data_IF_918681924467
#
_entry.id   IF_918681924467
#
_cell.length_a   1.000
_cell.length_b   1.000
_cell.length_c   1.000
_cell.angle_alpha   90.00
_cell.angle_beta   90.00
_cell.angle_gamma   90.00
#
_symmetry.space_group_name_H-M   'P 1'
#
loop_
_entity.id
_entity.type
_entity.pdbx_description
1 polymer ?
#
# COMPACT_ATOMS: atom_id res chain seq x y z
N UNK A 1 -11.68 8.48 4.56
CA UNK A 1 -11.70 7.58 3.20
C UNK A 1 -11.89 6.10 3.01
N UNK A 2 -12.59 5.43 2.78
CA UNK A 2 -12.69 4.10 2.52
C UNK A 2 -11.80 3.43 2.26
N UNK A 3 -11.01 3.53 1.36
CA UNK A 3 -9.79 2.42 0.80
C UNK A 3 -8.52 3.70 0.65
N UNK A 4 -7.36 3.40 1.09
CA UNK A 4 -6.55 4.29 0.60
C UNK A 4 -4.97 3.65 0.17
N UNK A 5 -4.92 4.23 -0.85
CA UNK A 5 -3.17 3.17 -1.33
C UNK A 5 -2.32 4.20 -1.54
N UNK A 6 -0.75 4.04 -1.09
CA UNK A 6 0.00 4.72 -0.76
C UNK A 6 0.92 4.44 -2.06
N UNK A 7 1.64 5.93 -3.12
CA UNK A 7 2.45 5.11 -3.86
C UNK A 7 3.58 6.23 -3.46
N UNK A 8 5.39 5.74 -4.39
CA UNK A 8 5.93 7.01 -4.19
C UNK A 8 7.31 6.27 -2.49
N UNK A 9 7.08 5.48 -2.62
CA UNK A 9 7.65 4.59 -1.20
C UNK A 9 9.39 4.63 -1.39
N UNK A 10 9.97 5.07 -0.55
CA UNK A 10 11.06 4.95 -0.31
C UNK A 10 11.83 3.61 0.15
N UNK A 11 12.81 2.93 -0.71
CA UNK A 11 13.40 1.32 -0.22
C UNK A 11 13.34 1.04 1.11
N UNK A 12 13.61 2.54 1.95
CA UNK A 12 13.48 2.18 3.58
C UNK A 12 12.56 1.66 3.96
N UNK A 13 11.12 1.80 3.11
CA UNK A 13 10.07 1.62 3.81
C UNK A 13 9.97 0.07 4.57
N UNK A 14 10.86 -0.86 4.26
CA UNK A 14 10.88 -1.79 4.29
C UNK A 14 9.99 -2.96 3.09
N UNK A 15 9.83 -4.39 3.27
CA UNK A 15 9.02 -5.28 1.79
C UNK A 15 7.63 -4.39 2.07
N UNK A 16 6.80 -4.83 0.95
CA UNK A 16 5.38 -4.71 0.70
C UNK A 16 4.80 -5.51 1.42
N UNK A 17 4.97 -6.82 1.86
CA UNK A 17 4.37 -7.56 3.03
C UNK A 17 4.36 -7.31 4.35
N UNK A 18 5.81 -6.73 4.76
CA UNK A 18 5.90 -6.54 5.76
C UNK A 18 5.19 -5.18 6.26
N UNK A 19 5.01 -4.06 5.76
CA UNK A 19 4.44 -2.68 5.96
C UNK A 19 2.74 -3.14 5.73
N UNK A 20 2.27 -3.60 4.83
CA UNK A 20 1.04 -3.89 4.24
C UNK A 20 0.46 -4.37 5.58
N UNK A 21 0.98 -5.39 6.75
CA UNK A 21 0.89 -5.46 8.07
C UNK A 21 0.66 -5.00 9.05
N UNK A 22 1.35 -3.62 9.39
CA UNK A 22 1.56 -2.65 9.82
C UNK A 22 0.58 -2.13 9.51
N UNK A 23 0.06 -1.76 8.48
CA UNK A 23 -0.77 -0.75 7.99
C UNK A 23 -2.33 -1.02 8.44
N UNK A 24 -3.10 -0.53 9.05
CA UNK A 24 -4.17 -0.20 8.85
C UNK A 24 -5.20 -1.15 7.71
N UNK A 25 -6.30 -1.47 8.20
CA UNK A 25 -7.11 -2.63 7.18
C UNK A 25 -7.43 -1.85 6.18
N UNK A 26 -7.69 -0.78 5.94
CA UNK A 26 -8.30 0.35 5.01
C UNK A 26 -7.26 0.97 3.94
N UNK A 27 -5.74 0.60 4.48
CA UNK A 27 -4.71 1.39 3.75
C UNK A 27 -3.37 0.64 3.41
N UNK A 28 -3.50 0.29 2.11
CA UNK A 28 -2.40 -0.51 1.55
C UNK A 28 -1.40 0.53 0.58
N UNK A 29 -0.08 -0.25 0.59
CA UNK A 29 0.77 0.08 -0.39
C UNK A 29 0.19 -0.26 -2.16
N UNK A 30 0.56 0.61 -2.63
CA UNK A 30 0.22 0.37 -4.12
C UNK A 30 1.33 -0.30 -5.08
N UNK A 31 1.04 -1.23 -5.91
CA UNK A 31 2.47 -1.62 -6.69
C UNK A 31 2.12 -1.80 -8.17
N UNK A 32 3.41 -1.81 -8.75
CA UNK A 32 3.09 -1.96 -10.52
C UNK A 32 2.17 -2.60 -11.21
N UNK A 33 1.21 -1.75 -11.49
CA UNK A 33 -0.17 -2.50 -12.57
C UNK A 33 -1.02 -2.84 -11.95
N UNK A 34 -0.87 -2.51 -10.48
CA UNK A 34 -2.29 -2.29 -9.21
C UNK A 34 -3.68 -1.49 -10.08
N UNK A 35 -4.64 -2.14 -10.27
CA UNK A 35 -5.92 -1.88 -11.29
C UNK A 35 -7.07 -2.02 -9.84
N UNK A 36 -7.55 -0.68 -10.03
CA UNK A 36 -8.75 -0.94 -8.72
C UNK A 36 -10.14 -0.19 -9.81
N UNK A 37 -11.06 -0.94 -8.94
CA UNK A 37 -12.33 -0.78 -9.73
C UNK A 37 -13.26 -0.08 -8.68
N UNK A 38 -13.85 1.40 -9.64
CA UNK A 38 -14.54 1.84 -8.75
C UNK A 38 -15.90 1.79 -8.71
#
# INVERSE_FOLDING_TARGET
PRIAYFTHISHQLGTHNDVNNELPSNVFLAYDGLIINV
#
